data_IF_388803869371
#
_entry.id   IF_388803869371
#
_cell.length_a   1.000
_cell.length_b   1.000
_cell.length_c   1.000
_cell.angle_alpha   90.00
_cell.angle_beta   90.00
_cell.angle_gamma   90.00
#
_symmetry.space_group_name_H-M   'P 1'
#
loop_
_entity.id
_entity.type
_entity.pdbx_description
1 polymer ?
#
# COMPACT_ATOMS: atom_id res chain seq x y z
N UNK A 1 26.53 -8.16 -0.78
CA UNK A 1 26.25 -7.18 -1.25
C UNK A 1 26.33 -6.28 -0.35
N UNK A 2 27.56 -5.27 -0.61
CA UNK A 2 27.93 -4.02 -0.05
C UNK A 2 26.82 -3.19 0.31
N UNK A 3 26.32 -2.23 1.89
CA UNK A 3 25.64 -1.81 2.06
C UNK A 3 25.62 -0.45 1.60
N UNK A 4 24.48 0.01 0.66
CA UNK A 4 24.17 1.79 0.59
C UNK A 4 23.44 2.32 0.42
N UNK A 5 23.41 3.74 0.89
CA UNK A 5 21.89 4.51 0.44
C UNK A 5 22.53 5.75 -0.44
N UNK A 6 22.33 6.08 -1.33
CA UNK A 6 22.25 7.01 -1.91
C UNK A 6 21.25 7.92 -3.46
N UNK A 7 21.64 9.02 -3.14
CA UNK A 7 20.82 9.29 -4.59
C UNK A 7 21.77 9.35 -5.72
N UNK A 8 20.91 8.26 -6.63
CA UNK A 8 21.17 8.44 -8.34
C UNK A 8 20.14 8.90 -8.81
N UNK A 9 20.18 9.04 -10.39
CA UNK A 9 18.98 9.03 -11.57
C UNK A 9 19.28 7.68 -12.43
N UNK A 10 17.74 8.06 -12.55
CA UNK A 10 16.74 6.78 -13.60
C UNK A 10 15.97 7.65 -14.36
N UNK A 11 15.99 7.24 -15.67
CA UNK A 11 15.32 8.22 -16.86
C UNK A 11 15.57 9.74 -16.75
N UNK A 12 16.67 10.15 -16.25
CA UNK A 12 17.26 11.61 -15.75
C UNK A 12 16.44 11.76 -14.72
N UNK A 13 15.45 11.20 -13.69
CA UNK A 13 15.04 11.30 -12.82
C UNK A 13 15.58 10.98 -11.56
N UNK A 14 15.54 12.04 -10.47
CA UNK A 14 16.33 11.61 -8.98
C UNK A 14 15.53 10.93 -8.41
N UNK A 15 16.59 9.82 -7.66
CA UNK A 15 16.05 8.34 -6.91
C UNK A 15 16.57 8.25 -5.66
N UNK A 16 16.71 7.44 -4.59
CA UNK A 16 17.04 6.65 -3.90
C UNK A 16 17.58 5.66 -3.99
N UNK A 17 18.17 5.28 -4.28
CA UNK A 17 19.11 3.39 -4.11
C UNK A 17 19.65 3.30 -3.17
N UNK A 18 18.75 2.16 -2.37
CA UNK A 18 19.19 1.63 -1.71
C UNK A 18 19.69 0.25 -1.46
N UNK A 19 20.65 -0.65 -0.74
CA UNK A 19 21.68 -1.91 -0.44
C UNK A 19 21.63 -1.69 0.19
N UNK A 20 21.01 -3.42 1.04
CA UNK A 20 21.80 -3.83 2.72
C UNK A 20 21.32 -5.49 2.10
N UNK A 21 21.81 -6.03 3.06
CA UNK A 21 21.53 -7.23 3.46
C UNK A 21 20.71 -8.17 2.52
N UNK A 22 21.30 -8.53 0.83
CA UNK A 22 20.52 -9.34 0.46
C UNK A 22 20.17 -8.51 -1.14
N UNK A 23 18.95 -7.90 -0.17
CA UNK A 23 18.09 -6.46 -1.01
C UNK A 23 18.58 -5.18 -1.55
N UNK A 24 17.91 -4.80 -2.70
CA UNK A 24 17.76 -3.38 -3.57
C UNK A 24 16.16 -3.20 -3.83
N UNK A 25 16.45 -1.60 -2.99
CA UNK A 25 14.99 -0.88 -3.52
C UNK A 25 15.68 0.22 -4.30
N UNK A 26 14.70 1.10 -4.82
CA UNK A 26 14.19 2.52 -5.33
C UNK A 26 13.40 3.19 -4.58
N UNK A 27 13.94 4.06 -4.40
CA UNK A 27 12.78 5.50 -3.70
C UNK A 27 12.51 6.19 -4.85
N UNK A 28 11.42 6.74 -4.88
CA UNK A 28 10.86 7.73 -6.17
C UNK A 28 10.67 8.66 -5.23
N UNK A 29 11.17 9.73 -4.97
CA UNK A 29 10.87 10.89 -3.94
C UNK A 29 9.67 11.82 -4.70
N UNK A 30 9.98 12.15 -6.07
CA UNK A 30 9.14 12.66 -7.14
C UNK A 30 7.74 11.84 -7.62
N UNK A 31 7.08 11.04 -7.25
CA UNK A 31 6.43 9.99 -7.24
C UNK A 31 5.56 9.60 -6.35
N UNK A 32 5.54 10.81 -5.20
CA UNK A 32 4.59 9.98 -4.22
C UNK A 32 5.66 9.19 -3.25
N UNK A 33 6.68 9.56 -3.30
CA UNK A 33 8.20 8.92 -2.50
C UNK A 33 7.60 7.26 -2.61
N UNK A 34 6.81 6.48 -3.55
CA UNK A 34 6.71 5.38 -3.76
C UNK A 34 8.37 4.81 -3.61
N UNK A 35 7.84 3.25 -3.30
CA UNK A 35 8.79 2.55 -3.48
C UNK A 35 9.01 1.81 -5.08
N UNK A 36 9.63 2.22 -5.48
CA UNK A 36 9.31 1.55 -6.92
C UNK A 36 9.79 0.45 -7.95
N UNK A 37 11.45 -0.04 -7.06
CA UNK A 37 11.49 -1.19 -7.06
C UNK A 37 11.87 -1.95 -5.30
N UNK A 38 11.57 -3.46 -5.20
CA UNK A 38 11.88 -4.01 -4.39
C UNK A 38 12.35 -5.26 -4.84
N UNK A 39 13.68 -6.09 -4.76
CA UNK A 39 14.40 -6.91 -4.89
C UNK A 39 15.24 -7.39 -3.88
N UNK A 40 15.19 -8.95 -3.90
CA UNK A 40 15.86 -9.75 -3.22
C UNK A 40 16.89 -10.05 -4.22
N UNK A 41 18.34 -10.21 -4.32
CA UNK A 41 19.09 -9.89 -5.35
C UNK A 41 19.81 -11.45 -5.11
N UNK A 42 19.97 -11.92 -3.79
CA UNK A 42 20.91 -13.23 -3.30
C UNK A 42 19.65 -14.40 -3.73
N UNK A 43 18.14 -14.47 -4.22
CA UNK A 43 17.64 -15.25 -4.33
C UNK A 43 16.88 -14.83 -5.77
N UNK A 44 17.49 -13.78 -6.53
CA UNK A 44 16.69 -13.47 -7.58
C UNK A 44 15.34 -13.20 -7.73
N UNK A 45 14.46 -12.47 -6.85
CA UNK A 45 13.24 -12.56 -6.67
C UNK A 45 12.87 -10.93 -6.97
N UNK A 46 12.17 -10.86 -7.94
CA UNK A 46 11.47 -9.30 -8.24
C UNK A 46 10.23 -9.05 -7.76
N UNK A 47 10.50 -8.41 -6.12
CA UNK A 47 9.06 -8.80 -5.53
C UNK A 47 7.89 -7.59 -5.55
N UNK A 48 8.14 -6.40 -6.57
CA UNK A 48 7.73 -5.37 -6.38
C UNK A 48 7.65 -5.25 -8.23
N UNK A 49 6.48 -5.31 -8.68
CA UNK A 49 5.97 -4.85 -10.29
C UNK A 49 7.30 -3.77 -10.49
N UNK A 50 8.18 -3.70 -11.45
CA UNK A 50 9.18 -3.20 -12.10
C UNK A 50 9.07 -2.93 -12.87
N UNK A 51 9.34 -1.58 -14.50
CA UNK A 51 9.48 -1.82 -15.62
C UNK A 51 11.15 -1.57 -15.78
N UNK A 52 11.57 -2.58 -16.20
CA UNK A 52 12.77 -2.12 -16.68
C UNK A 52 13.74 -1.38 -17.73
N UNK A 53 12.87 -1.09 -18.70
CA UNK A 53 13.37 -0.38 -19.86
C UNK A 53 12.95 1.48 -19.76
N UNK A 54 11.65 1.63 -18.74
CA UNK A 54 11.39 2.89 -18.63
C UNK A 54 11.01 3.09 -17.27
N UNK A 55 11.59 2.96 -16.07
CA UNK A 55 10.78 2.60 -14.91
C UNK A 55 10.11 4.00 -14.47
N UNK A 56 10.33 5.28 -14.63
CA UNK A 56 10.25 6.51 -14.05
C UNK A 56 8.58 7.09 -14.68
N UNK A 57 9.38 6.70 -16.17
CA UNK A 57 8.20 6.92 -16.76
C UNK A 57 7.09 5.94 -16.33
N UNK A 58 7.21 4.87 -16.40
CA UNK A 58 5.86 3.92 -16.50
C UNK A 58 5.44 3.97 -14.95
N UNK A 59 6.17 4.53 -13.76
CA UNK A 59 5.59 4.73 -12.51
C UNK A 59 4.72 5.92 -12.47
N UNK A 60 5.67 6.96 -13.05
CA UNK A 60 5.06 8.80 -13.31
C UNK A 60 3.46 8.62 -13.98
N UNK A 61 3.66 7.48 -15.26
CA UNK A 61 2.08 7.38 -16.01
C UNK A 61 0.79 6.69 -15.05
N UNK A 62 1.52 5.71 -14.15
CA UNK A 62 0.62 4.92 -13.80
C UNK A 62 0.99 4.29 -12.16
N UNK A 63 0.87 5.61 -11.32
CA UNK A 63 1.62 5.09 -10.15
C UNK A 63 0.91 3.98 -9.20
N UNK A 64 -0.47 4.19 -9.29
CA UNK A 64 -1.28 3.08 -8.31
C UNK A 64 -1.17 1.71 -9.10
N UNK A 65 0.18 1.04 -10.06
CA UNK A 65 0.01 0.03 -10.74
C UNK A 65 1.13 -0.35 -11.09
N UNK A 66 2.07 0.22 -9.98
CA UNK A 66 3.76 0.60 -10.21
C UNK A 66 4.38 0.45 -8.71
N UNK A 67 5.55 -0.32 -8.17
CA UNK A 67 6.02 0.01 -6.75
C UNK A 67 4.70 -0.26 -5.52
N UNK A 68 5.18 0.40 -4.87
CA UNK A 68 4.21 0.38 -3.05
C UNK A 68 3.41 1.80 -3.02
N UNK A 69 2.68 2.16 -4.17
CA UNK A 69 1.84 4.16 -3.20
C UNK A 69 1.49 3.81 -2.12
N UNK A 70 1.46 4.97 -1.91
CA UNK A 70 0.87 5.29 -0.30
C UNK A 70 -0.32 6.07 -0.85
N UNK A 71 -1.57 5.50 -0.68
CA UNK A 71 -2.83 6.70 -0.58
C UNK A 71 -3.21 7.34 0.50
N UNK A 72 -3.23 8.73 0.69
CA UNK A 72 -3.84 9.33 1.54
C UNK A 72 -4.69 10.44 1.17
N UNK A 73 -6.13 9.84 0.88
CA UNK A 73 -7.56 9.43 1.64
C UNK A 73 -7.08 7.75 0.81
N UNK A 74 -7.34 6.79 1.79
CA UNK A 74 -7.34 5.31 0.85
C UNK A 74 -8.85 4.69 0.33
N UNK A 75 -8.50 4.36 -1.07
CA UNK A 75 -9.76 4.02 -1.82
C UNK A 75 -10.33 5.06 -2.33
N UNK A 76 -11.94 4.62 -1.61
CA UNK A 76 -13.24 5.55 -2.16
C UNK A 76 -13.73 6.07 -1.22
N UNK A 77 -14.16 7.34 -1.70
CA UNK A 77 -14.81 8.27 -1.03
C UNK A 77 -16.47 8.26 -2.13
N UNK A 78 -17.57 7.93 -1.70
CA UNK A 78 -19.01 8.11 -2.22
C UNK A 78 -19.48 9.30 -2.61
N UNK A 79 -19.32 9.96 -4.18
CA UNK A 79 -19.76 11.60 -4.95
C UNK A 79 -18.44 12.06 -4.52
N UNK A 80 -17.34 11.60 -3.80
CA UNK A 80 -16.37 12.61 -3.12
C UNK A 80 -16.54 13.28 -2.32
N UNK A 81 -17.55 12.81 -0.90
CA UNK A 81 -17.64 13.57 -0.22
C UNK A 81 -17.23 12.72 1.12
N UNK A 82 -16.05 13.85 2.37
CA UNK A 82 -15.46 13.36 3.40
C UNK A 82 -16.33 13.73 4.25
N UNK A 83 -16.55 13.54 5.28
CA UNK A 83 -17.27 13.77 6.12
C UNK A 83 -16.41 13.54 7.43
N UNK A 84 -15.93 14.67 8.28
CA UNK A 84 -15.08 14.56 9.66
C UNK A 84 -15.92 14.68 10.58
N UNK A 85 -15.74 14.91 11.84
CA UNK A 85 -16.53 15.61 13.02
C UNK A 85 -16.89 16.98 12.97
N UNK A 86 -15.81 17.57 12.47
CA UNK A 86 -16.03 19.34 12.72
C UNK A 86 -16.62 20.05 11.03
N UNK A 87 -16.41 19.29 10.00
CA UNK A 87 -16.80 19.76 8.53
C UNK A 87 -17.37 18.46 8.03
N UNK A 88 -17.41 18.55 6.21
CA UNK A 88 -17.71 18.25 5.64
C UNK A 88 -17.42 18.93 4.09
N UNK A 89 -16.55 17.86 3.65
CA UNK A 89 -15.61 18.29 2.21
C UNK A 89 -15.81 17.95 1.06
N UNK A 90 -15.67 18.68 -0.05
CA UNK A 90 -16.44 17.96 -1.58
C UNK A 90 -15.13 17.99 -2.68
N UNK A 91 -14.55 16.90 -2.44
CA UNK A 91 -13.57 16.65 -3.70
C UNK A 91 -14.20 16.41 -5.01
N UNK A 92 -12.96 16.59 -6.13
CA UNK A 92 -13.83 16.06 -7.53
C UNK A 92 -13.69 14.85 -7.70
N UNK A 93 -15.12 14.48 -8.80
CA UNK A 93 -14.92 13.16 -8.78
C UNK A 93 -14.15 13.16 -9.85
N UNK A 94 -13.17 11.75 -9.43
CA UNK A 94 -11.93 11.09 -10.79
C UNK A 94 -12.45 9.61 -11.05
N UNK A 95 -13.20 9.23 -10.46
CA UNK A 95 -13.62 8.16 -10.75
C UNK A 95 -15.00 8.07 -11.45
N UNK A 96 -15.02 8.30 -12.63
CA UNK A 96 -16.22 9.09 -13.26
C UNK A 96 -17.34 8.45 -13.80
N UNK A 97 -17.16 6.70 -14.09
CA UNK A 97 -17.78 5.76 -14.16
C UNK A 97 -18.49 4.75 -12.77
N UNK A 98 -18.08 5.65 -12.02
CA UNK A 98 -18.70 5.24 -10.29
C UNK A 98 -18.59 6.33 -9.84
N UNK A 99 -18.71 7.52 -10.18
CA UNK A 99 -18.51 8.97 -9.20
C UNK A 99 -18.25 8.75 -7.98
N UNK A 100 -16.73 8.35 -7.91
CA UNK A 100 -16.31 8.00 -6.91
C UNK A 100 -14.90 8.97 -6.65
N UNK A 101 -14.56 9.46 -5.43
CA UNK A 101 -13.26 10.15 -5.63
C UNK A 101 -12.37 9.18 -4.86
N UNK A 102 -11.27 8.57 -5.93
CA UNK A 102 -10.48 7.30 -5.43
C UNK A 102 -9.39 7.54 -5.41
N UNK A 103 -8.55 7.00 -4.34
CA UNK A 103 -7.46 6.73 -4.07
C UNK A 103 -6.66 8.09 -3.32
N UNK A 104 -7.27 9.13 -3.38
CA UNK A 104 -6.32 10.54 -2.76
C UNK A 104 -5.59 10.99 -3.44
N UNK A 105 -4.69 11.82 -3.19
CA UNK A 105 -3.67 12.33 -3.62
C UNK A 105 -2.08 12.36 -3.46
N UNK A 106 -1.44 11.70 -2.48
CA UNK A 106 -0.12 11.95 -1.90
C UNK A 106 0.93 11.12 -2.88
N UNK A 107 0.29 9.70 -3.57
CA UNK A 107 1.26 9.13 -4.84
C UNK A 107 1.43 9.93 -5.86
N UNK A 108 0.97 11.06 -5.94
CA UNK A 108 1.22 12.17 -7.31
C UNK A 108 2.38 13.02 -6.72
N UNK A 109 2.55 13.26 -5.66
CA UNK A 109 3.48 14.49 -5.15
C UNK A 109 4.54 14.08 -4.98
N UNK A 110 5.67 15.71 -4.76
CA UNK A 110 7.24 15.37 -4.90
C UNK A 110 7.33 15.38 -3.45
N UNK A 111 7.69 14.39 -2.96
CA UNK A 111 8.26 14.40 -1.68
C UNK A 111 9.94 15.12 -1.52
N UNK A 112 10.44 15.85 -0.42
CA UNK A 112 11.34 16.50 -0.51
C UNK A 112 12.23 15.23 0.59
N UNK A 113 13.37 15.06 -0.09
CA UNK A 113 14.20 14.34 0.52
C UNK A 113 15.48 14.64 1.83
N UNK A 114 14.71 13.95 2.77
CA UNK A 114 15.20 14.44 4.22
C UNK A 114 16.86 14.03 4.54
N UNK A 115 16.63 12.56 4.57
CA UNK A 115 17.99 12.20 4.89
C UNK A 115 18.15 10.68 3.68
N UNK A 116 19.41 10.33 3.70
CA UNK A 116 19.86 9.12 3.22
C UNK A 116 21.18 8.94 3.54
N UNK A 117 21.21 7.69 4.38
CA UNK A 117 22.60 7.39 5.18
C UNK A 117 22.58 5.88 5.38
N UNK A 118 24.01 5.55 5.90
CA UNK A 118 23.46 4.10 6.10
C UNK A 118 24.22 4.57 7.12
N UNK A 119 23.57 2.96 8.26
CA UNK A 119 24.08 3.13 9.57
C UNK A 119 24.46 1.31 10.51
N UNK A 120 25.85 1.07 10.10
CA UNK A 120 26.44 -0.34 10.11
C UNK A 120 25.94 -0.92 8.74
N UNK A 121 25.06 -2.08 8.46
CA UNK A 121 24.86 -2.78 7.56
C UNK A 121 23.42 -2.32 7.00
N UNK A 122 22.33 -1.64 7.80
CA UNK A 122 21.21 -0.83 7.13
C UNK A 122 21.76 0.50 6.39
N UNK A 123 20.44 0.65 5.53
CA UNK A 123 20.71 1.67 4.21
C UNK A 123 19.08 2.28 4.48
N UNK A 124 19.39 3.66 5.03
CA UNK A 124 18.29 4.14 5.82
C UNK A 124 18.23 5.55 5.15
N UNK A 125 16.56 5.54 4.17
CA UNK A 125 16.46 7.23 3.60
C UNK A 125 14.59 7.66 4.31
N UNK A 126 14.80 8.85 4.09
CA UNK A 126 13.68 9.71 4.64
C UNK A 126 13.29 10.52 3.71
N UNK A 127 11.98 10.94 4.03
CA UNK A 127 11.39 11.72 2.59
C UNK A 127 9.99 12.31 3.44
N UNK A 128 9.87 14.07 3.20
CA UNK A 128 8.64 14.52 3.65
C UNK A 128 7.66 14.95 2.61
N UNK A 129 6.39 15.31 2.94
CA UNK A 129 5.68 16.16 2.26
C UNK A 129 5.00 16.93 3.08
N UNK A 130 4.96 18.27 3.01
CA UNK A 130 4.37 19.65 3.32
C UNK A 130 2.60 19.97 2.87
N UNK A 131 2.05 19.62 3.10
CA UNK A 131 0.52 19.91 2.44
C UNK A 131 0.02 21.35 3.13
N UNK A 132 0.15 22.25 2.65
CA UNK A 132 -0.24 24.12 2.61
C UNK A 132 -1.39 24.26 1.28
N UNK A 133 -1.33 25.88 1.59
CA UNK A 133 -2.31 26.30 0.30
C UNK A 133 -1.20 26.43 -0.97
N UNK A 134 -0.29 25.74 -1.17
CA UNK A 134 0.44 25.53 -2.66
C UNK A 134 0.14 24.19 -3.14
N UNK A 135 -0.57 23.62 -2.36
CA UNK A 135 -0.84 22.12 -2.97
C UNK A 135 -2.33 22.66 -3.69
N UNK A 136 -2.61 21.92 -5.39
CA UNK A 136 -3.77 22.64 -5.55
C UNK A 136 -5.15 21.66 -4.73
N UNK A 137 -5.06 20.74 -4.11
CA UNK A 137 -6.19 20.09 -3.56
C UNK A 137 -6.84 20.61 -2.38
N UNK A 138 -5.35 22.05 -2.09
CA UNK A 138 -5.99 22.28 -0.77
C UNK A 138 -7.64 23.38 -0.79
N UNK A 139 -7.70 23.74 -1.97
CA UNK A 139 -9.14 24.42 -2.35
C UNK A 139 -9.60 23.36 -2.08
N UNK A 140 -10.06 21.98 -2.16
CA UNK A 140 -11.05 20.92 -1.47
C UNK A 140 -10.78 20.84 0.08
N UNK A 141 -9.65 20.93 0.10
CA UNK A 141 -9.19 20.07 1.71
C UNK A 141 -8.43 20.83 2.52
N UNK A 142 -8.61 22.14 3.01
CA UNK A 142 -8.28 22.96 3.48
C UNK A 142 -7.92 23.32 4.77
N UNK A 143 -7.08 21.66 4.98
CA UNK A 143 -6.23 21.29 6.19
C UNK A 143 -5.42 20.79 6.31
N UNK A 144 -4.00 21.57 6.85
CA UNK A 144 -3.27 21.27 6.89
C UNK A 144 -2.18 20.21 7.42
N UNK A 145 -1.69 19.68 6.91
CA UNK A 145 -0.44 18.76 7.53
C UNK A 145 0.54 18.26 6.77
N UNK A 146 1.29 17.21 7.89
CA UNK A 146 3.09 16.95 7.41
C UNK A 146 2.60 15.53 7.35
N UNK A 147 3.25 14.74 6.02
CA UNK A 147 3.62 12.90 5.72
C UNK A 147 4.79 13.18 5.74
N UNK A 148 5.31 11.96 6.50
CA UNK A 148 6.83 11.51 6.92
C UNK A 148 6.62 10.18 6.53
N UNK A 149 7.62 9.74 5.56
CA UNK A 149 8.58 8.56 4.91
C UNK A 149 9.59 8.02 5.65
N UNK A 150 9.52 6.79 6.18
CA UNK A 150 11.11 6.53 6.33
C UNK A 150 11.13 4.72 5.98
N UNK A 151 12.05 4.39 5.21
CA UNK A 151 12.76 3.27 4.21
C UNK A 151 13.96 2.76 5.13
N UNK A 152 13.97 1.52 5.98
CA UNK A 152 14.95 0.86 6.31
C UNK A 152 15.17 -0.56 5.66
N UNK A 153 16.06 -0.67 4.69
CA UNK A 153 16.63 -1.07 4.58
C UNK A 153 17.68 -2.72 4.98
N UNK A 154 17.41 -3.48 5.52
CA UNK A 154 18.19 -4.62 5.97
C UNK A 154 18.42 -6.08 5.64
N UNK A 155 19.29 -6.95 6.29
CA UNK A 155 18.84 -8.29 6.00
C UNK A 155 17.31 -8.74 6.39
N UNK A 156 16.73 -8.76 6.87
CA UNK A 156 15.32 -8.48 7.50
C UNK A 156 14.30 -7.92 6.00
N UNK A 157 14.73 -7.62 5.61
CA UNK A 157 14.02 -7.04 4.14
C UNK A 157 14.12 -4.84 4.34
N UNK A 158 12.98 -4.64 3.79
CA UNK A 158 12.09 -3.41 3.90
C UNK A 158 11.59 -3.07 4.42
N UNK A 159 11.75 -2.15 5.80
CA UNK A 159 10.87 -1.64 6.94
C UNK A 159 10.43 -0.48 5.87
N UNK A 160 8.91 -0.60 6.22
CA UNK A 160 8.23 1.45 5.62
C UNK A 160 7.79 1.82 7.24
N UNK A 161 7.89 2.95 7.34
CA UNK A 161 6.56 3.82 7.94
C UNK A 161 6.10 5.37 7.29
N UNK A 162 5.31 5.14 7.74
CA UNK A 162 4.42 6.60 7.13
C UNK A 162 3.41 6.61 8.37
N UNK A 163 3.90 8.27 8.63
CA UNK A 163 3.79 8.99 9.95
C UNK A 163 2.51 9.89 9.12
N UNK A 164 1.77 10.46 10.07
CA UNK A 164 0.51 11.87 9.24
C UNK A 164 0.39 12.47 10.73
N UNK A 165 1.29 14.12 10.64
CA UNK A 165 1.16 14.40 11.48
C UNK A 165 -0.30 15.44 11.50
N UNK A 166 -1.12 16.54 12.32
CA UNK A 166 -1.96 17.06 11.59
C UNK A 166 -1.38 18.27 12.25
N UNK A 167 -1.38 19.26 10.97
CA UNK A 167 -0.72 20.68 11.28
C UNK A 167 -1.77 21.81 11.52
N UNK A 168 -3.01 21.48 11.72
CA UNK A 168 -4.37 22.28 11.54
C UNK A 168 -4.82 22.84 12.85
N UNK A 169 -5.91 23.65 12.72
CA UNK A 169 -6.63 23.76 13.84
C UNK A 169 -7.98 23.09 13.74
N UNK A 170 -8.68 21.84 12.98
CA UNK A 170 -9.23 21.41 12.64
C UNK A 170 -9.04 19.77 13.11
N UNK A 171 -9.76 19.14 12.80
CA UNK A 171 -10.19 17.44 13.01
C UNK A 171 -9.41 17.00 11.52
N UNK A 172 -8.47 16.08 11.64
CA UNK A 172 -7.86 15.12 10.68
C UNK A 172 -8.29 13.77 10.20
N UNK A 173 -9.12 13.13 9.32
CA UNK A 173 -9.27 12.18 9.27
C UNK A 173 -7.58 11.38 9.46
N UNK A 174 -7.23 10.20 10.16
CA UNK A 174 -6.31 9.33 9.15
C UNK A 174 -7.07 7.74 9.19
N UNK A 175 -6.39 7.97 7.98
CA UNK A 175 -6.59 6.48 7.03
C UNK A 175 -5.14 6.52 5.98
N UNK A 176 -4.89 5.04 5.76
CA UNK A 176 -3.74 5.20 4.79
C UNK A 176 -3.93 3.10 4.02
N UNK A 177 -3.46 3.44 3.01
CA UNK A 177 -3.51 1.77 2.58
C UNK A 177 -2.38 2.30 1.67
N UNK A 178 -1.84 1.09 1.08
CA UNK A 178 -0.60 0.84 -0.14
C UNK A 178 -0.88 0.16 -1.06
N UNK A 179 -1.70 0.52 -2.21
CA UNK A 179 -1.85 0.01 -3.31
C UNK A 179 -0.32 -0.79 -3.99
N UNK A 180 0.04 -2.08 -3.15
CA UNK A 180 1.25 -2.21 -3.70
C UNK A 180 0.93 -3.50 -4.76
N UNK A 181 2.20 -3.06 -5.45
CA UNK A 181 1.56 -4.30 -6.91
C UNK A 181 2.90 -5.21 -7.42
N UNK A 182 2.69 -6.42 -6.39
CA UNK A 182 3.74 -7.24 -6.61
C UNK A 182 3.87 -7.80 -8.12
N UNK A 183 4.81 -8.02 -8.41
CA UNK A 183 5.38 -8.89 -9.78
C UNK A 183 5.19 -10.11 -10.25
N UNK A 184 4.69 -11.04 -10.96
CA UNK A 184 3.99 -12.02 -11.58
C UNK A 184 4.19 -12.81 -12.43
N UNK A 185 5.27 -13.81 -12.79
CA UNK A 185 6.00 -14.00 -11.64
C UNK A 185 7.28 -13.27 -11.07
N UNK A 186 7.33 -13.96 -9.61
CA UNK A 186 8.20 -12.97 -9.41
C UNK A 186 10.01 -13.76 -9.46
N UNK A 187 10.39 -14.67 -10.45
CA UNK A 187 11.51 -15.65 -10.81
C UNK A 187 11.18 -15.46 -12.15
N UNK A 188 12.59 -15.99 -12.78
CA UNK A 188 12.45 -16.58 -14.08
C UNK A 188 12.22 -18.14 -14.07
N UNK A 189 12.29 -18.87 -12.64
CA UNK A 189 11.95 -20.25 -12.70
C UNK A 189 10.73 -20.43 -12.17
N UNK A 190 9.50 -19.67 -12.05
CA UNK A 190 8.29 -19.31 -11.66
C UNK A 190 7.50 -19.35 -12.85
N UNK A 191 6.04 -19.55 -12.68
CA UNK A 191 5.09 -18.94 -13.81
C UNK A 191 4.10 -18.35 -13.14
N UNK A 192 2.92 -16.75 -13.66
CA UNK A 192 2.52 -16.00 -13.20
C UNK A 192 1.09 -16.87 -12.28
N UNK A 193 1.07 -18.04 -12.95
CA UNK A 193 -0.88 -18.97 -12.68
C UNK A 193 0.09 -19.86 -11.49
N UNK A 194 1.07 -20.37 -10.84
CA UNK A 194 1.46 -20.14 -10.07
C UNK A 194 2.00 -19.79 -8.24
N UNK A 195 1.34 -18.43 -8.88
CA UNK A 195 1.89 -17.28 -7.71
C UNK A 195 0.15 -17.70 -6.60
N UNK A 196 0.42 -17.60 -4.94
CA UNK A 196 -0.88 -18.05 -4.46
C UNK A 196 -0.87 -16.57 -3.43
N UNK A 197 -1.92 -16.59 -2.84
CA UNK A 197 -2.00 -15.78 -1.76
C UNK A 197 -2.82 -16.22 -0.45
N UNK A 198 -1.83 -16.06 1.03
CA UNK A 198 -2.40 -16.33 1.95
C UNK A 198 -2.50 -14.98 2.66
N UNK A 199 -4.30 -14.81 3.12
CA UNK A 199 -4.31 -13.89 4.41
C UNK A 199 -5.26 -14.03 5.23
N UNK A 200 -5.29 -14.19 6.67
CA UNK A 200 -5.88 -14.24 8.07
C UNK A 200 -7.82 -13.38 7.48
N UNK A 201 -7.64 -13.77 6.54
CA UNK A 201 -9.62 -13.55 6.63
C UNK A 201 -10.37 -14.10 7.25
N UNK A 202 -11.26 -13.12 8.05
CA UNK A 202 -12.50 -13.22 8.88
C UNK A 202 -13.14 -12.99 8.35
N UNK A 203 -13.24 -12.06 7.79
CA UNK A 203 -15.62 -11.90 7.80
C UNK A 203 -14.57 -11.05 5.59
N UNK A 204 -15.94 -11.28 4.83
CA UNK A 204 -15.90 -10.53 3.63
C UNK A 204 -16.53 -9.30 3.61
N UNK A 205 -16.04 -8.19 3.17
CA UNK A 205 -16.50 -6.93 2.87
C UNK A 205 -17.14 -6.73 1.68
N UNK A 206 -18.82 -7.00 1.82
CA UNK A 206 -19.53 -6.97 0.21
C UNK A 206 -19.68 -5.04 -0.41
N UNK A 207 -19.43 -5.25 -1.89
CA UNK A 207 -19.55 -4.16 -2.37
C UNK A 207 -20.65 -4.22 -3.37
N UNK A 208 -21.06 -2.63 -3.92
CA UNK A 208 -21.90 -2.72 -4.66
C UNK A 208 -21.41 -2.96 -6.22
N UNK A 209 -22.19 -1.94 -7.13
CA UNK A 209 -21.43 -1.85 -8.23
C UNK A 209 -20.77 -0.84 -8.73
N UNK A 210 -20.52 -0.17 -7.85
CA UNK A 210 -19.75 1.24 -7.35
C UNK A 210 -18.60 0.77 -6.70
N UNK A 211 -18.21 0.22 -6.24
CA UNK A 211 -17.35 -0.57 -5.30
C UNK A 211 -17.47 0.13 -3.81
N UNK A 212 -18.68 0.31 -4.07
CA UNK A 212 -18.80 0.81 -2.20
C UNK A 212 -19.33 -0.44 -1.38
N UNK A 213 -19.24 -0.38 0.10
CA UNK A 213 -19.78 -1.42 0.99
C UNK A 213 -21.59 -1.20 1.06
N UNK A 214 -21.80 -2.13 0.81
CA UNK A 214 -23.20 -2.81 1.37
C UNK A 214 -23.85 -3.22 2.63
N UNK A 215 -24.70 -3.28 3.16
CA UNK A 215 -25.23 -3.97 3.95
C UNK A 215 -25.26 -5.62 3.53
N UNK A 216 -25.24 -6.64 4.68
CA UNK A 216 -24.81 -6.39 5.82
C UNK A 216 -23.27 -6.03 5.73
N UNK A 217 -22.93 -4.93 6.16
CA UNK A 217 -21.42 -4.71 5.57
C UNK A 217 -19.92 -5.65 6.05
N UNK A 218 -20.00 -7.05 7.01
CA UNK A 218 -19.51 -7.82 7.08
C UNK A 218 -20.45 -9.41 7.27
N UNK A 219 -20.02 -9.86 6.17
CA UNK A 219 -20.52 -11.56 5.62
C UNK A 219 -19.33 -12.38 6.18
N UNK A 220 -20.07 -13.79 6.33
CA UNK A 220 -18.85 -15.27 6.50
C UNK A 220 -18.62 -15.60 5.19
N UNK A 221 -16.95 -16.03 5.54
CA UNK A 221 -16.56 -16.18 4.64
C UNK A 221 -17.24 -17.41 3.49
N UNK A 222 -17.07 -17.20 2.21
CA UNK A 222 -17.53 -18.43 1.03
C UNK A 222 -16.76 -19.58 0.93
N UNK A 223 -16.91 -20.78 0.20
CA UNK A 223 -16.39 -21.55 -0.06
C UNK A 223 -14.52 -20.81 -1.32
N UNK A 224 -15.12 -20.13 -2.02
CA UNK A 224 -14.05 -19.22 -2.74
C UNK A 224 -13.65 -18.33 -1.82
N UNK A 225 -13.99 -17.81 -0.74
CA UNK A 225 -12.74 -16.66 0.28
C UNK A 225 -12.11 -17.61 1.40
N UNK A 226 -12.41 -18.75 1.52
CA UNK A 226 -11.33 -19.71 2.24
C UNK A 226 -10.12 -20.67 1.65
N UNK A 227 -10.14 -20.22 -0.05
CA UNK A 227 -8.65 -20.01 -0.60
C UNK A 227 -7.56 -19.34 -0.06
N UNK A 228 -8.26 -17.99 -0.08
CA UNK A 228 -7.31 -16.72 1.17
C UNK A 228 -6.65 -17.48 1.96
N UNK A 229 -7.70 -17.96 3.11
CA UNK A 229 -6.89 -18.36 4.22
C UNK A 229 -6.53 -19.48 4.53
N UNK A 230 -6.32 -20.23 3.79
CA UNK A 230 -5.69 -22.04 3.08
C UNK A 230 -4.51 -21.43 2.41
N UNK A 231 -4.19 -20.27 1.52
CA UNK A 231 -2.92 -19.92 0.68
C UNK A 231 -2.62 -20.53 -0.78
N UNK A 232 -4.44 -20.53 -1.29
CA UNK A 232 -4.67 -22.13 -2.17
C UNK A 232 -5.23 -20.63 -3.32
N UNK A 233 -5.35 -19.26 -3.12
CA UNK A 233 -6.01 -18.73 -4.00
C UNK A 233 -5.06 -18.32 -5.31
N UNK A 234 -5.46 -17.93 -5.88
CA UNK A 234 -4.91 -17.81 -7.45
C UNK A 234 -4.54 -16.29 -7.91
N UNK A 235 -3.15 -15.64 -7.55
CA UNK A 235 -3.01 -14.31 -8.08
C UNK A 235 -3.63 -13.71 -9.40
N UNK A 236 -3.00 -15.08 -10.83
CA UNK A 236 -2.69 -14.68 -12.19
C UNK A 236 -3.86 -15.70 -12.37
N UNK A 237 -5.05 -15.73 -13.07
CA UNK A 237 -5.61 -16.63 -13.79
C UNK A 237 -7.17 -16.09 -13.90
N UNK A 238 -7.80 -15.75 -13.00
CA UNK A 238 -9.38 -15.32 -12.70
C UNK A 238 -9.03 -13.87 -12.32
N UNK A 239 -10.41 -13.03 -12.91
CA UNK A 239 -10.20 -11.68 -12.34
C UNK A 239 -10.78 -11.53 -11.34
N UNK A 240 -10.11 -10.74 -10.56
CA UNK A 240 -9.99 -10.17 -8.85
C UNK A 240 -10.09 -8.65 -8.95
N UNK A 241 -11.38 -8.37 -8.35
CA UNK A 241 -11.83 -6.72 -8.61
C UNK A 241 -12.38 -6.44 -7.14
N UNK A 242 -11.86 -6.12 -6.36
CA UNK A 242 -11.62 -5.51 -5.27
C UNK A 242 -12.00 -6.74 -4.04
N UNK A 243 -11.58 -7.69 -3.86
CA UNK A 243 -12.03 -8.39 -2.55
C UNK A 243 -11.52 -7.95 -1.68
N UNK A 244 -12.37 -7.77 -0.74
CA UNK A 244 -12.53 -6.71 0.48
C UNK A 244 -12.31 -8.04 1.70
N UNK A 245 -11.48 -8.09 2.22
CA UNK A 245 -11.51 -8.61 3.79
C UNK A 245 -11.00 -7.64 5.26
N UNK A 246 -11.62 -8.23 6.08
CA UNK A 246 -11.35 -7.82 7.60
C UNK A 246 -10.18 -8.93 7.95
N UNK A 247 -9.46 -8.45 8.20
CA UNK A 247 -8.21 -9.49 8.70
C UNK A 247 -8.23 -9.83 10.77
N UNK A 248 -7.29 -10.85 11.02
CA UNK A 248 -7.00 -11.09 11.81
C UNK A 248 -5.24 -11.23 11.61
N UNK A 249 -4.56 -12.19 12.70
CA UNK A 249 -3.46 -12.72 12.84
C UNK A 249 -3.56 -14.25 12.44
N UNK A 250 -2.28 -14.57 11.54
CA UNK A 250 -2.39 -16.49 10.98
C UNK A 250 -0.78 -16.83 11.78
N UNK A 251 -0.21 -17.78 11.44
CA UNK A 251 0.71 -18.54 12.32
C UNK A 251 1.98 -18.35 10.50
N UNK A 252 2.75 -18.15 10.99
CA UNK A 252 4.04 -18.21 10.25
C UNK A 252 5.02 -18.15 10.74
N UNK A 253 5.77 -19.43 10.56
CA UNK A 253 7.07 -20.19 11.09
C UNK A 253 6.66 -19.94 12.06
N UNK A 254 5.98 -20.54 13.18
CA UNK A 254 5.42 -20.72 14.38
C UNK A 254 5.49 -19.23 15.32
N UNK A 255 5.19 -18.26 14.27
CA UNK A 255 4.93 -16.67 15.42
C UNK A 255 3.83 -16.52 15.08
N UNK A 256 3.42 -15.51 15.33
CA UNK A 256 2.01 -14.52 15.27
C UNK A 256 2.59 -13.65 13.89
N UNK A 257 1.31 -13.20 12.80
CA UNK A 257 1.91 -13.11 11.99
C UNK A 257 0.49 -12.19 11.46
N UNK A 258 0.75 -10.86 10.89
CA UNK A 258 -0.70 -10.03 11.05
C UNK A 258 -0.31 -9.15 8.98
N UNK A 259 -0.79 -9.57 8.23
CA UNK A 259 -0.64 -9.22 6.80
C UNK A 259 -0.90 -10.40 5.40
N UNK A 260 0.23 -10.25 4.84
CA UNK A 260 -0.43 -10.80 3.84
C UNK A 260 0.99 -12.40 3.33
N UNK A 261 0.69 -13.67 3.01
CA UNK A 261 1.71 -14.68 2.32
C UNK A 261 1.35 -14.50 1.27
N UNK A 262 2.61 -14.72 0.21
CA UNK A 262 2.54 -14.57 -1.17
C UNK A 262 3.75 -15.71 -1.58
N UNK A 263 3.32 -16.77 -1.85
CA UNK A 263 4.03 -18.00 -2.21
C UNK A 263 4.02 -18.66 -3.43
N UNK A 264 5.11 -18.53 -4.00
CA UNK A 264 5.59 -19.12 -5.42
C UNK A 264 5.34 -20.76 -5.28
N UNK A 265 4.41 -21.65 -5.79
CA UNK A 265 4.25 -23.21 -5.32
C UNK A 265 5.38 -23.67 -6.50
N UNK A 266 6.26 -23.23 -7.70
CA UNK A 266 7.30 -23.69 -8.03
C UNK A 266 8.15 -23.81 -7.38
N UNK A 267 8.47 -22.71 -7.06
CA UNK A 267 10.00 -22.93 -5.94
C UNK A 267 9.89 -23.10 -4.32
N UNK A 268 8.58 -22.56 -4.23
CA UNK A 268 8.41 -22.72 -2.81
C UNK A 268 9.08 -21.91 -1.87
N UNK A 269 9.32 -20.80 -2.73
CA UNK A 269 9.81 -19.39 -1.97
C UNK A 269 8.55 -18.34 -2.01
N UNK A 270 8.73 -17.39 -0.62
CA UNK A 270 7.06 -16.88 0.02
C UNK A 270 7.93 -15.14 0.04
N UNK A 271 6.89 -14.34 -0.17
CA UNK A 271 6.87 -13.03 0.21
C UNK A 271 6.16 -12.93 1.22
N UNK A 272 6.38 -12.41 2.72
CA UNK A 272 5.89 -12.31 3.81
C UNK A 272 5.95 -10.51 3.68
N UNK A 273 4.66 -9.99 3.20
CA UNK A 273 4.22 -8.40 3.62
C UNK A 273 3.63 -8.63 4.98
N UNK A 274 4.31 -8.16 6.25
CA UNK A 274 3.42 -8.04 6.91
C UNK A 274 3.19 -5.88 7.53
N UNK A 275 1.95 -6.30 8.14
CA UNK A 275 1.97 -5.15 8.12
C UNK A 275 1.16 -5.06 9.87
N UNK A 276 1.01 -3.90 10.47
CA UNK A 276 0.63 -3.31 11.71
C UNK A 276 -0.95 -3.37 12.55
N UNK A 277 -0.98 -3.94 13.41
CA UNK A 277 -2.11 -3.57 13.74
C UNK A 277 -3.58 -2.32 13.48
N UNK A 278 -3.03 -1.57 13.34
CA UNK A 278 -3.70 -0.16 11.91
C UNK A 278 -4.12 -0.73 11.24
N UNK A 279 -3.81 -1.43 10.39
CA UNK A 279 -4.33 -2.06 8.84
C UNK A 279 -5.19 -3.47 9.77
N UNK A 280 -6.49 -3.17 9.79
CA UNK A 280 -8.10 -4.28 9.51
C UNK A 280 -7.99 -4.97 8.43
N UNK A 281 -8.15 -4.38 7.30
CA UNK A 281 -8.35 -5.12 5.74
C UNK A 281 -7.43 -5.06 5.15
N UNK A 282 -7.71 -5.76 3.97
CA UNK A 282 -7.06 -6.03 2.93
C UNK A 282 -8.26 -5.94 1.69
N UNK A 283 -7.42 -5.29 0.46
CA UNK A 283 -8.42 -5.14 -0.94
C UNK A 283 -7.41 -5.86 -1.64
N UNK A 284 -7.88 -7.50 -2.67
CA UNK A 284 -7.07 -8.10 -3.63
C UNK A 284 -7.95 -7.46 -4.54
N UNK A 285 -6.70 -7.23 -5.76
CA UNK A 285 -6.83 -6.89 -7.25
C UNK A 285 -5.99 -7.12 -7.84
N UNK A 286 -6.30 -7.35 -9.18
CA UNK A 286 -5.17 -8.14 -10.27
C UNK A 286 -5.41 -7.51 -11.74
N UNK A 287 -6.20 -6.46 -11.86
CA UNK A 287 -6.38 -5.94 -12.97
C UNK A 287 -6.68 -7.52 -14.36
N UNK A 288 -8.08 -7.91 -13.91
CA UNK A 288 -8.45 -8.77 -14.55
C UNK A 288 -7.44 -10.27 -14.56
N UNK A 289 -6.69 -10.11 -13.86
CA UNK A 289 -5.71 -11.56 -13.64
C UNK A 289 -5.30 -11.68 -14.88
N UNK A 290 -4.67 -11.11 -16.18
CA UNK A 290 -4.49 -10.93 -17.48
C UNK A 290 -2.77 -10.09 -17.86
N UNK A 291 -2.43 -9.70 -16.53
CA UNK A 291 -1.34 -8.43 -16.43
C UNK A 291 -0.20 -9.53 -15.84
N UNK A 292 0.92 -9.30 -15.77
CA UNK A 292 2.16 -9.79 -15.12
C UNK A 292 2.11 -9.14 -13.60
N UNK A 293 1.16 -8.86 -12.70
CA UNK A 293 1.18 -8.03 -11.51
C UNK A 293 -0.21 -8.44 -10.73
N UNK A 294 -0.29 -8.44 -9.26
CA UNK A 294 -1.63 -7.99 -8.70
C UNK A 294 -1.56 -7.03 -7.41
N UNK A 295 -2.24 -6.81 -6.65
CA UNK A 295 -2.40 -6.21 -5.70
C UNK A 295 -2.29 -6.25 -4.29
N UNK A 296 -2.27 -7.08 -3.59
CA UNK A 296 -2.61 -6.96 -1.86
C UNK A 296 -2.71 -5.61 -1.56
N UNK A 297 -3.41 -4.91 -1.15
CA UNK A 297 -3.41 -3.54 -0.54
C UNK A 297 -4.11 -3.78 0.47
N UNK A 298 -3.15 -3.56 2.13
CA UNK A 298 -3.85 -3.14 3.64
C UNK A 298 -4.59 -1.94 3.02
N UNK A 299 -4.82 -1.99 4.10
CA UNK A 299 -5.86 -0.97 4.37
C UNK A 299 -6.24 -0.66 5.78
N UNK A 300 -6.12 1.01 6.42
CA UNK A 300 -6.35 0.89 7.95
C UNK A 300 -8.38 1.16 8.36
N UNK A 301 -8.69 1.60 7.13
CA UNK A 301 -10.35 1.84 7.39
C UNK A 301 -11.19 1.14 6.05
N UNK A 302 -12.12 1.33 6.29
CA UNK A 302 -13.29 0.28 5.17
C UNK A 302 -13.61 1.32 4.13
N UNK A 303 -13.50 1.19 2.87
CA UNK A 303 -13.80 1.95 1.95
C UNK A 303 -15.41 2.74 2.46
N UNK A 304 -14.84 3.97 2.38
CA UNK A 304 -15.98 5.14 2.40
C UNK A 304 -16.32 5.43 3.84
N UNK A 305 -15.27 4.94 5.03
CA UNK A 305 -15.43 4.92 5.97
C UNK A 305 -16.15 6.20 6.84
N UNK A 306 -15.50 7.31 6.50
CA UNK A 306 -16.15 8.32 6.81
C UNK A 306 -17.33 8.80 6.64
N UNK A 307 -18.03 8.16 5.96
CA UNK A 307 -19.55 8.25 5.44
C UNK A 307 -20.45 7.01 5.79
N UNK A 308 -19.79 5.83 6.49
CA UNK A 308 -20.66 4.99 6.95
C UNK A 308 -21.23 4.84 8.24
N UNK A 309 -22.70 4.96 8.49
CA UNK A 309 -23.22 5.23 9.30
C UNK A 309 -22.63 3.77 10.32
N UNK A 310 -21.98 3.56 10.81
CA UNK A 310 -21.20 2.15 11.74
C UNK A 310 -20.41 2.91 12.84
N UNK A 311 -20.06 2.14 13.62
CA UNK A 311 -19.05 2.13 14.81
C UNK A 311 -17.94 2.51 14.31
N UNK A 312 -16.74 3.32 14.52
CA UNK A 312 -15.41 3.71 14.36
C UNK A 312 -14.32 2.19 14.71
N UNK A 313 -14.94 1.53 15.47
CA UNK A 313 -13.98 0.17 15.54
C UNK A 313 -14.38 -0.84 14.62
N UNK A 314 -15.44 -0.53 13.78
CA UNK A 314 -15.79 -1.90 12.60
C UNK A 314 -15.60 -0.91 11.59
N UNK A 315 -15.65 0.17 11.27
CA UNK A 315 -14.39 0.87 10.37
C UNK A 315 -12.93 1.39 10.34
N UNK A 316 -12.72 1.10 11.09
CA UNK A 316 -11.18 1.57 11.33
C UNK A 316 -11.01 2.97 11.74
N UNK A 317 -12.20 3.76 11.19
CA UNK A 317 -11.92 5.42 11.38
C UNK A 317 -10.99 6.02 12.18
N UNK A 318 -10.42 6.95 12.13
CA UNK A 318 -9.81 7.87 13.45
C UNK A 318 -9.75 9.22 12.70
N UNK A 319 -9.33 10.09 13.94
CA UNK A 319 -9.39 11.54 13.50
C UNK A 319 -7.92 11.85 14.23
N UNK A 320 -7.42 12.24 13.86
CA UNK A 320 -6.25 13.59 14.37
C UNK A 320 -6.80 15.07 14.71
N UNK A 321 -6.57 14.96 16.15
CA UNK A 321 -6.85 16.17 16.93
C UNK A 321 -5.58 17.26 16.27
N UNK A 322 -5.81 18.55 16.28
CA UNK A 322 -4.62 19.67 15.95
C UNK A 322 -3.41 19.25 16.90
N UNK A 323 -2.19 19.20 16.25
CA UNK A 323 -0.97 19.00 16.68
C UNK A 323 -0.81 17.12 16.54
N UNK A 324 -1.62 16.47 16.39
CA UNK A 324 -1.62 14.93 16.81
C UNK A 324 -0.84 14.06 15.55
N UNK A 325 0.05 13.60 16.30
CA UNK A 325 1.01 12.53 15.18
C UNK A 325 0.52 11.06 14.83
N UNK A 326 0.32 9.93 14.28
CA UNK A 326 -0.03 8.86 13.79
C UNK A 326 0.69 8.58 12.96
N UNK A 327 1.61 7.13 13.39
CA UNK A 327 1.88 6.18 12.26
C UNK A 327 2.10 4.84 11.89
N UNK A 328 1.67 4.19 10.76
CA UNK A 328 2.07 2.78 10.69
C UNK A 328 3.19 2.41 10.34
N UNK A 329 3.36 0.97 10.11
CA UNK A 329 4.24 0.46 9.96
C UNK A 329 4.38 -0.67 9.29
N UNK A 330 4.57 -0.98 8.26
CA UNK A 330 5.09 -2.06 7.14
C UNK A 330 6.21 -2.81 7.32
N UNK A 331 6.69 -4.08 6.83
CA UNK A 331 7.87 -4.70 6.50
C UNK A 331 7.25 -5.64 5.41
N UNK A 332 8.35 -6.18 4.00
CA UNK A 332 8.54 -6.86 3.03
C UNK A 332 9.44 -7.60 2.94
N UNK A 333 9.49 -8.93 3.14
CA UNK A 333 10.83 -9.75 3.28
C UNK A 333 10.42 -10.88 2.28
N UNK A 334 11.45 -11.91 1.98
CA UNK A 334 11.18 -12.92 1.57
C UNK A 334 11.82 -14.05 2.62
N UNK A 335 11.16 -15.16 2.78
CA UNK A 335 11.65 -16.56 3.24
C UNK A 335 11.74 -17.83 1.85
N UNK A 336 12.76 -18.61 2.06
CA UNK A 336 13.87 -19.17 0.68
C UNK A 336 13.74 -19.88 1.35
#
# INVERSE_FOLDING_TARGET
MNTSCKEIRLDGVPVIEMKAGGYLAIIAPTVGSNVARLRDCNNKIEILRYNKERPMRKLASSPCTYGMPTLYLPNRLKNGVLKVSDATYQFPVNEGRFQNFIHGFLHTRSYEVIDVKTDGDKAIASTRYVYDEKDPFFEYYPVKFQSDLEFILDENGLNYSFTLTNQSDKQMPYGVCNHTSFQAPHSKKSLAKDIRLRLPAVKRLPVDFRQLPIPPYKKELSAYDENYVKGTAHMIKFPINNDMYEIDTMDVEGKKFHGAVITDTTTGNRICYEVDDAFKFFIVWNDRGTKDYYCPEPMSWMIDAPNLDLPAEETGYVELAPGESKTVTERIYTLV
#
